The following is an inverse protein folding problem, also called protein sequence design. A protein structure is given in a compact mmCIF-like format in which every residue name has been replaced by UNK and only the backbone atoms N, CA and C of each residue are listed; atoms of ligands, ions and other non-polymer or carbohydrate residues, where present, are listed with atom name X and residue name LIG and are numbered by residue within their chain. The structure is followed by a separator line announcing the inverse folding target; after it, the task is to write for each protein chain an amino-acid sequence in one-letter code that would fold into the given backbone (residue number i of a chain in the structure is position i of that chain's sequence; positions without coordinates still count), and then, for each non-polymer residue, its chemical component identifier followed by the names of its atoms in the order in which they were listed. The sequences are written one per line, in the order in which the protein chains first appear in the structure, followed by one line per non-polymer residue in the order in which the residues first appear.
data_IF_716668749289
#
_entry.id   IF_716668749289
#
_cell.length_a   1.000
_cell.length_b   1.000
_cell.length_c   1.000
_cell.angle_alpha   90.00
_cell.angle_beta   90.00
_cell.angle_gamma   90.00
#
_symmetry.space_group_name_H-M   'P 1'
#
loop_
_entity.id
_entity.type
_entity.pdbx_description
1 polymer ?
#
# COMPACT_ATOMS: atom_id res chain seq x y z
N UNK A 1 -29.69 6.83 30.69
CA UNK A 1 -28.63 5.56 30.45
C UNK A 1 -28.54 5.64 28.75
N UNK A 2 -28.12 6.15 27.81
CA UNK A 2 -28.27 6.38 25.78
C UNK A 2 -27.06 6.63 25.50
N UNK A 3 -26.18 6.06 26.35
CA UNK A 3 -24.63 6.16 25.47
C UNK A 3 -24.44 5.12 25.12
N UNK A 4 -24.31 3.90 25.82
CA UNK A 4 -24.28 2.39 25.89
C UNK A 4 -24.71 1.48 24.48
N UNK A 5 -25.74 2.36 24.19
CA UNK A 5 -26.53 1.50 23.20
C UNK A 5 -25.93 1.86 21.90
N UNK A 6 -25.82 3.08 21.34
CA UNK A 6 -24.92 4.21 20.27
C UNK A 6 -23.73 3.28 20.10
N UNK A 7 -23.09 3.10 20.99
CA UNK A 7 -21.68 2.95 20.96
C UNK A 7 -21.71 1.23 20.63
N UNK A 8 -22.29 0.44 21.05
CA UNK A 8 -22.62 -0.74 20.49
C UNK A 8 -23.25 -1.08 18.73
N UNK A 9 -24.24 -0.17 18.52
CA UNK A 9 -24.63 0.17 17.57
C UNK A 9 -23.42 0.60 16.76
N UNK A 10 -22.81 1.52 16.89
CA UNK A 10 -21.27 1.69 16.01
C UNK A 10 -20.60 0.79 16.04
N UNK A 11 -20.16 0.03 16.92
CA UNK A 11 -19.22 -1.18 16.58
C UNK A 11 -19.42 -2.51 15.99
N UNK A 12 -20.96 -2.58 16.01
CA UNK A 12 -21.74 -3.62 15.19
C UNK A 12 -21.42 -2.92 13.46
N UNK A 13 -21.81 -2.24 13.10
CA UNK A 13 -21.44 -1.20 12.35
C UNK A 13 -20.46 -1.24 11.90
N UNK A 14 -19.14 -1.02 11.83
CA UNK A 14 -17.98 -0.85 11.90
C UNK A 14 -17.38 -2.95 12.05
N UNK A 15 -17.58 -3.21 12.57
CA UNK A 15 -17.31 -4.68 12.27
C UNK A 15 -17.58 -5.37 10.72
N UNK A 16 -19.20 -5.27 10.50
CA UNK A 16 -19.32 -5.39 9.36
C UNK A 16 -18.58 -4.77 8.41
N UNK A 17 -18.76 -3.43 7.92
CA UNK A 17 -17.76 -2.57 6.66
C UNK A 17 -16.62 -3.28 6.80
N UNK A 18 -15.92 -3.46 7.74
CA UNK A 18 -14.64 -3.71 8.03
C UNK A 18 -14.59 -5.71 6.69
N UNK A 19 -15.51 -5.92 7.50
CA UNK A 19 -15.59 -7.51 6.86
C UNK A 19 -15.74 -7.45 5.72
N UNK A 20 -16.62 -6.59 4.74
CA UNK A 20 -16.77 -6.40 3.37
C UNK A 20 -15.57 -5.66 2.74
N UNK A 21 -14.96 -4.85 3.63
CA UNK A 21 -13.31 -4.60 2.91
C UNK A 21 -12.27 -5.20 2.52
N UNK A 22 -12.39 -6.22 4.12
CA UNK A 22 -11.28 -7.69 3.85
C UNK A 22 -11.61 -8.59 3.11
N UNK A 23 -12.81 -8.95 2.86
CA UNK A 23 -13.61 -9.89 1.55
C UNK A 23 -13.19 -9.38 0.24
N UNK A 24 -13.40 -7.82 -0.27
CA UNK A 24 -13.02 -7.13 -1.37
C UNK A 24 -11.46 -7.35 -1.38
N UNK A 25 -10.56 -6.67 -0.75
CA UNK A 25 -9.09 -7.05 -1.05
C UNK A 25 -9.12 -7.89 -1.52
N UNK A 26 -9.59 -9.20 -0.99
CA UNK A 26 -9.11 -10.78 -1.41
C UNK A 26 -9.52 -10.94 -2.68
N UNK A 27 -10.57 -10.48 -3.00
CA UNK A 27 -11.37 -10.93 -3.86
C UNK A 27 -11.07 -9.80 -5.43
N UNK A 28 -10.37 -8.90 -4.92
CA UNK A 28 -9.78 -8.26 -5.74
C UNK A 28 -8.06 -8.44 -6.32
N UNK A 29 -7.54 -8.83 -5.15
CA UNK A 29 -6.57 -9.54 -5.75
C UNK A 29 -6.15 -10.96 -6.10
N UNK A 30 -7.10 -11.63 -6.02
CA UNK A 30 -7.57 -12.96 -7.06
C UNK A 30 -7.81 -12.39 -8.11
N UNK A 31 -9.01 -11.90 -8.51
CA UNK A 31 -9.69 -11.92 -9.80
C UNK A 31 -9.24 -10.76 -10.61
N UNK A 32 -8.44 -9.88 -9.97
CA UNK A 32 -8.57 -8.39 -10.37
C UNK A 32 -9.98 -7.32 -9.94
N UNK A 33 -9.65 -6.47 -10.09
CA UNK A 33 -10.95 -5.60 -9.92
C UNK A 33 -12.33 -5.66 -10.85
N UNK A 34 -12.30 -5.78 -12.05
CA UNK A 34 -13.00 -6.09 -13.53
C UNK A 34 -13.73 -7.39 -12.90
N UNK A 35 -12.85 -8.65 -12.60
CA UNK A 35 -13.40 -10.08 -12.52
C UNK A 35 -14.20 -9.86 -11.17
N UNK A 36 -14.25 -9.12 -9.95
CA UNK A 36 -14.93 -9.03 -9.05
C UNK A 36 -15.60 -8.57 -8.84
N UNK A 37 -17.11 -10.19 -8.24
CA UNK A 37 -18.21 -9.47 -8.30
C UNK A 37 -18.65 -9.00 -6.90
N UNK A 38 -19.87 -8.34 -6.99
CA UNK A 38 -20.29 -7.67 -6.01
C UNK A 38 -20.79 -9.02 -4.99
N UNK A 39 -21.60 -10.06 -5.69
CA UNK A 39 -22.30 -10.54 -5.25
C UNK A 39 -21.16 -11.67 -4.39
N UNK A 40 -20.26 -11.99 -4.89
CA UNK A 40 -19.09 -13.18 -4.27
C UNK A 40 -18.54 -12.53 -3.17
N UNK A 41 -18.24 -10.69 -3.15
CA UNK A 41 -17.60 -10.01 -2.18
C UNK A 41 -18.52 -10.34 -0.67
N UNK A 42 -19.81 -10.29 -1.16
CA UNK A 42 -20.85 -9.83 -0.21
C UNK A 42 -20.82 -11.58 0.25
N UNK A 43 -20.71 -12.73 0.06
CA UNK A 43 -20.64 -14.16 -0.05
C UNK A 43 -19.40 -14.10 1.03
N UNK A 44 -18.44 -13.71 0.38
CA UNK A 44 -17.00 -13.80 1.07
C UNK A 44 -17.27 -13.14 2.78
N UNK A 45 -17.47 -11.82 2.65
CA UNK A 45 -18.32 -11.26 4.07
C UNK A 45 -18.82 -12.19 4.90
N UNK A 46 -19.63 -13.16 4.39
CA UNK A 46 -20.30 -14.14 5.27
C UNK A 46 -21.80 -12.84 5.17
N UNK A 47 -21.94 -11.74 4.94
CA UNK A 47 -23.16 -11.05 4.77
C UNK A 47 -23.82 -10.83 3.58
N UNK A 48 -24.96 -10.16 3.66
CA UNK A 48 -25.71 -10.40 2.82
C UNK A 48 -25.27 -8.80 1.59
N UNK A 49 -25.75 -8.90 0.09
CA UNK A 49 -25.66 -7.73 -0.78
C UNK A 49 -26.19 -6.63 -0.50
N UNK A 50 -27.61 -6.79 0.50
CA UNK A 50 -28.46 -5.17 0.88
C UNK A 50 -27.35 -4.78 1.97
N UNK A 51 -26.52 -5.64 2.91
CA UNK A 51 -25.85 -4.89 4.01
C UNK A 51 -24.37 -4.45 3.37
N UNK A 52 -23.63 -4.82 1.60
CA UNK A 52 -22.65 -4.43 1.20
C UNK A 52 -23.39 -3.25 0.86
N UNK A 53 -24.60 -2.86 0.21
CA UNK A 53 -24.86 -1.75 -0.81
C UNK A 53 -26.19 -0.44 0.64
N UNK A 54 -25.77 -0.89 1.77
CA UNK A 54 -25.91 -0.19 2.67
C UNK A 54 -24.49 0.76 3.06
N UNK A 55 -23.20 0.10 3.03
CA UNK A 55 -22.40 0.81 2.95
C UNK A 55 -21.61 1.19 1.81
N UNK A 56 -21.68 0.61 0.53
CA UNK A 56 -20.76 1.03 -0.16
C UNK A 56 -21.97 1.14 -1.37
N UNK A 57 -21.91 2.51 -1.83
CA UNK A 57 -22.77 2.65 -3.51
C UNK A 57 -22.62 2.25 -4.54
N UNK A 58 -21.48 1.45 -4.66
CA UNK A 58 -21.33 0.50 -5.90
C UNK A 58 -19.75 -0.01 -5.84
N UNK A 59 -19.20 -0.70 -6.79
CA UNK A 59 -18.14 -1.38 -6.39
C UNK A 59 -16.79 -0.37 -6.28
N UNK A 60 -16.96 0.69 -7.02
CA UNK A 60 -15.83 1.61 -7.30
C UNK A 60 -15.69 2.52 -5.88
N UNK A 61 -16.88 2.96 -4.77
CA UNK A 61 -17.18 3.50 -3.88
C UNK A 61 -16.40 2.66 -3.04
N UNK A 62 -16.53 1.13 -2.97
CA UNK A 62 -16.11 0.48 -2.29
C UNK A 62 -14.18 0.10 -2.66
N UNK A 63 -14.17 0.18 -3.24
CA UNK A 63 -12.30 0.11 -3.69
C UNK A 63 -11.63 1.80 -3.36
N UNK A 64 -12.56 2.60 -3.90
CA UNK A 64 -12.36 4.12 -2.86
C UNK A 64 -12.08 4.21 -1.87
N UNK A 65 -12.83 3.28 -1.15
CA UNK A 65 -12.48 3.17 0.36
C UNK A 65 -11.51 2.13 0.86
N UNK A 66 -11.49 1.17 0.52
CA UNK A 66 -10.24 0.27 0.82
C UNK A 66 -9.08 0.65 0.12
N UNK A 67 -8.98 1.39 -0.50
CA UNK A 67 -7.59 2.38 -0.53
C UNK A 67 -7.65 2.92 0.26
N UNK A 68 -8.22 4.25 0.52
CA UNK A 68 -8.30 5.28 1.69
C UNK A 68 -7.85 4.91 3.44
N UNK A 69 -8.42 3.43 3.41
CA UNK A 69 -7.54 2.76 4.51
C UNK A 69 -6.13 2.46 4.74
N UNK A 70 -6.10 1.76 3.57
CA UNK A 70 -4.85 1.95 3.24
C UNK A 70 -3.62 2.73 3.15
N UNK A 71 -4.15 3.70 2.42
CA UNK A 71 -3.34 4.73 2.74
C UNK A 71 -3.36 5.52 4.30
N UNK A 72 -4.22 5.71 5.09
CA UNK A 72 -4.09 6.07 6.35
C UNK A 72 -3.13 4.63 6.98
N UNK A 73 -3.36 3.19 6.99
CA UNK A 73 -3.02 2.22 7.64
C UNK A 73 -1.70 2.63 7.42
N UNK A 74 -0.98 2.30 6.24
CA UNK A 74 0.24 2.90 6.03
C UNK A 74 1.13 4.20 5.87
N UNK A 75 0.29 4.76 5.93
CA UNK A 75 0.67 6.32 6.71
C UNK A 75 1.55 6.19 8.32
N UNK A 76 0.49 5.82 9.04
CA UNK A 76 0.63 5.16 10.33
C UNK A 76 1.78 4.20 10.55
N UNK A 77 2.14 3.69 9.87
CA UNK A 77 3.31 2.32 10.04
C UNK A 77 4.60 3.52 10.18
N UNK A 78 4.50 3.72 8.44
CA UNK A 78 5.40 4.62 8.47
C UNK A 78 5.93 5.74 9.25
N UNK A 79 5.17 6.45 10.04
CA UNK A 79 5.07 7.65 11.09
C UNK A 79 5.75 6.75 12.12
N UNK A 80 5.26 5.77 12.57
CA UNK A 80 5.56 4.73 13.87
C UNK A 80 7.48 4.52 13.22
N UNK A 81 7.73 4.15 12.52
CA UNK A 81 9.37 3.73 12.24
C UNK A 81 10.15 5.10 11.48
N UNK A 82 9.86 6.41 11.12
CA UNK A 82 10.49 7.33 11.27
C UNK A 82 10.20 8.01 12.39
N UNK A 83 9.59 7.51 13.36
CA UNK A 83 9.53 8.32 15.18
C UNK A 83 11.03 7.50 15.50
N UNK A 84 11.15 6.27 15.27
CA UNK A 84 12.35 5.46 16.16
C UNK A 84 13.50 5.54 15.58
N UNK A 85 13.86 6.73 14.40
CA UNK A 85 15.06 7.10 13.81
C UNK A 85 15.89 8.24 14.73
N UNK A 86 16.66 7.85 15.23
CA UNK A 86 17.68 8.94 15.77
C UNK A 86 18.79 9.34 15.10
N UNK A 87 19.62 8.95 14.43
CA UNK A 87 20.45 9.40 13.24
C UNK A 87 20.39 9.17 11.79
N UNK A 88 21.06 10.09 11.25
CA UNK A 88 20.96 9.33 9.62
C UNK A 88 22.11 9.08 9.01
N UNK A 89 22.60 7.79 9.78
CA UNK A 89 23.52 7.36 9.51
C UNK A 89 23.04 6.15 8.00
N UNK A 90 24.35 5.71 7.30
CA UNK A 90 23.48 4.82 6.18
C UNK A 90 22.44 3.54 6.89
N UNK A 91 23.19 3.25 8.05
CA UNK A 91 22.87 2.39 8.11
C UNK A 91 21.47 2.21 8.74
N UNK A 92 21.28 3.17 9.22
CA UNK A 92 19.32 3.74 10.35
C UNK A 92 18.57 4.08 8.48
N UNK A 93 19.31 4.66 7.26
CA UNK A 93 18.97 4.24 6.11
C UNK A 93 18.64 2.89 5.70
N UNK A 94 19.16 2.39 5.86
CA UNK A 94 18.99 1.04 5.36
C UNK A 94 17.86 0.17 6.02
N UNK A 95 18.16 0.34 7.24
CA UNK A 95 16.84 0.16 8.08
C UNK A 95 15.70 0.73 7.45
N UNK A 96 15.38 1.96 7.29
CA UNK A 96 13.99 2.65 6.96
C UNK A 96 13.74 1.48 5.14
N UNK A 97 14.73 1.56 4.73
CA UNK A 97 14.68 0.94 3.30
C UNK A 97 13.83 -0.72 3.68
N UNK A 98 14.46 -1.48 4.47
CA UNK A 98 13.97 -2.36 4.83
C UNK A 98 12.26 -2.71 5.43
N UNK A 99 12.13 -1.72 6.11
CA UNK A 99 10.76 -1.59 6.88
C UNK A 99 10.08 -1.49 5.82
N UNK A 100 10.09 -0.13 4.95
CA UNK A 100 9.41 0.81 3.58
C UNK A 100 9.40 -0.84 2.83
N UNK A 101 10.08 -2.06 2.57
CA UNK A 101 10.02 -2.59 1.42
C UNK A 101 9.25 -4.11 2.31
N UNK A 102 9.36 -3.73 3.65
CA UNK A 102 8.76 -4.97 4.20
C UNK A 102 7.07 -4.73 4.22
N UNK A 103 6.55 -3.05 4.92
CA UNK A 103 5.51 -2.60 4.69
C UNK A 103 4.94 -2.68 2.86
N UNK A 104 5.85 -2.84 2.26
CA UNK A 104 5.00 -3.28 0.66
C UNK A 104 4.65 -4.38 0.92
N UNK A 105 5.59 -5.49 1.36
CA UNK A 105 5.29 -6.94 0.73
C UNK A 105 4.05 -7.22 1.86
N UNK A 106 3.63 -6.94 2.86
CA UNK A 106 2.74 -7.19 3.48
C UNK A 106 1.69 -6.38 2.85
N UNK A 107 1.24 -5.39 2.22
CA UNK A 107 0.32 -4.90 1.63
C UNK A 107 0.63 -5.17 -0.17
N UNK A 108 1.13 -6.05 -0.30
CA UNK A 108 1.32 -6.33 -1.99
C UNK A 108 -0.06 -6.79 -2.82
N UNK A 109 -0.76 -6.98 -2.38
CA UNK A 109 -2.02 -7.38 -3.09
C UNK A 109 -2.76 -6.23 -3.12
N UNK A 110 -3.08 -5.42 -1.86
CA UNK A 110 -3.49 -3.79 -2.48
C UNK A 110 -2.64 -3.43 -3.52
N UNK A 111 -1.28 -2.81 -3.68
CA UNK A 111 -0.55 -2.00 -4.02
C UNK A 111 -0.52 -2.68 -5.34
N UNK A 112 -0.67 -4.26 -5.62
CA UNK A 112 -1.09 -4.52 -7.04
C UNK A 112 -2.20 -4.36 -7.78
N UNK A 113 -3.28 -3.85 -7.04
CA UNK A 113 -4.30 -4.28 -7.16
C UNK A 113 -4.85 -2.06 -7.70
N UNK A 114 -4.54 -1.16 -6.81
CA UNK A 114 -3.83 -0.15 -7.21
C UNK A 114 -3.39 0.42 -8.28
N UNK A 115 -2.16 -0.09 -8.78
CA UNK A 115 -1.12 -0.48 -9.65
C UNK A 115 -1.82 -0.79 -10.74
N UNK A 116 -2.32 -1.89 -11.15
CA UNK A 116 -3.14 -2.36 -12.17
C UNK A 116 -4.39 -1.29 -13.22
N UNK A 117 -4.60 -0.95 -11.15
CA UNK A 117 -6.19 0.12 -11.70
C UNK A 117 -5.75 1.73 -12.62
N UNK A 118 -4.92 2.46 -11.57
CA UNK A 118 -3.64 2.97 -11.99
C UNK A 118 -3.08 3.34 -13.54
N UNK A 119 -3.03 1.97 -13.71
CA UNK A 119 -2.49 2.19 -15.04
C UNK A 119 -3.33 1.97 -16.50
N UNK A 120 -4.49 1.88 -15.83
CA UNK A 120 -5.38 1.96 -16.91
C UNK A 120 -5.67 3.40 -18.03
N UNK A 121 -5.77 3.27 -18.96
CA UNK A 121 -6.28 4.27 -19.66
C UNK A 121 -7.35 4.94 -19.82
N UNK A 122 -7.61 6.20 -19.90
CA UNK A 122 -8.82 6.79 -19.65
C UNK A 122 -9.89 7.20 -18.53
N UNK A 123 -8.69 6.93 -17.16
CA UNK A 123 -9.33 6.81 -16.02
C UNK A 123 -8.88 8.45 -15.50
N UNK A 124 -9.75 9.35 -14.82
CA UNK A 124 -9.69 10.42 -14.35
C UNK A 124 -8.73 10.17 -12.34
N UNK A 125 -8.79 8.81 -12.48
CA UNK A 125 -8.27 8.84 -11.04
C UNK A 125 -6.95 8.51 -10.97
N UNK A 126 -5.86 9.06 -9.98
CA UNK A 126 -4.96 9.56 -9.49
C UNK A 126 -4.34 8.58 -8.20
N UNK A 127 -5.37 7.44 -7.69
CA UNK A 127 -5.51 6.68 -6.66
C UNK A 127 -3.70 6.24 -6.18
N UNK A 128 -3.24 5.40 -7.06
CA UNK A 128 -1.85 5.55 -6.79
C UNK A 128 -0.43 6.36 -6.52
N UNK A 129 -0.88 7.52 -7.32
CA UNK A 129 0.45 8.75 -6.77
C UNK A 129 -0.73 9.55 -5.74
N UNK A 130 -1.72 9.77 -5.37
CA UNK A 130 -2.35 9.99 -4.19
C UNK A 130 -1.90 9.48 -2.83
N UNK A 131 -2.08 8.03 -3.22
CA UNK A 131 -1.65 7.29 -1.96
C UNK A 131 0.27 7.57 -1.91
N UNK A 132 1.06 7.27 -2.81
CA UNK A 132 2.40 7.72 -2.75
C UNK A 132 2.94 9.21 -2.53
N UNK A 133 2.41 9.65 -2.92
CA UNK A 133 2.39 11.47 -2.27
C UNK A 133 2.13 11.39 -1.08
N UNK A 134 0.61 11.12 -0.02
CA UNK A 134 1.00 11.49 0.94
C UNK A 134 1.73 10.97 1.82
N UNK A 135 2.17 9.37 1.66
CA UNK A 135 3.12 8.77 2.25
C UNK A 135 5.01 9.66 1.97
N UNK A 136 4.58 10.00 0.84
CA UNK A 136 6.45 10.69 0.59
C UNK A 136 6.17 12.20 1.43
N UNK A 137 5.04 12.67 1.46
CA UNK A 137 4.91 14.00 2.12
C UNK A 137 5.22 13.92 3.24
N UNK A 138 4.90 13.13 4.25
CA UNK A 138 5.11 12.77 5.68
C UNK A 138 6.97 12.55 5.99
N UNK A 139 7.04 11.40 5.02
CA UNK A 139 8.93 10.87 5.12
C UNK A 139 9.64 12.31 4.72
N UNK A 140 9.16 13.32 3.89
CA UNK A 140 9.67 14.67 3.62
C UNK A 140 9.98 15.54 4.56
N UNK A 141 8.73 15.28 5.55
CA UNK A 141 8.99 16.14 6.47
C UNK A 141 9.17 16.04 8.05
N UNK A 142 9.59 14.79 8.24
CA UNK A 142 9.97 14.07 9.60
C UNK A 142 11.49 14.27 9.08
N UNK A 143 12.00 13.52 7.64
CA UNK A 143 13.89 14.05 7.50
C UNK A 143 14.09 16.04 7.27
N UNK A 144 13.38 16.49 7.08
CA UNK A 144 13.04 17.85 7.08
C UNK A 144 13.57 18.21 8.83
N UNK A 145 12.43 17.83 9.31
CA UNK A 145 12.57 18.23 10.68
C UNK A 145 14.03 17.66 11.71
N UNK A 146 14.72 16.93 11.05
CA UNK A 146 16.06 16.49 11.57
C UNK A 146 17.27 16.91 10.57
N UNK A 147 17.07 17.88 10.00
CA UNK A 147 17.86 18.82 9.44
C UNK A 147 18.50 17.80 7.86
N UNK A 148 17.64 17.14 6.84
CA UNK A 148 17.69 17.12 6.18
C UNK A 148 17.04 17.75 4.95
N UNK A 149 18.16 18.84 4.05
CA UNK A 149 18.23 19.35 3.34
C UNK A 149 17.38 18.83 1.93
N UNK A 150 16.36 17.49 1.47
CA UNK A 150 15.85 17.39 0.64
C UNK A 150 14.50 17.97 -0.28
N UNK A 151 15.08 18.62 -1.18
CA UNK A 151 13.93 19.19 -2.45
C UNK A 151 12.66 18.13 -2.99
N UNK A 152 11.71 18.88 -2.36
CA UNK A 152 10.98 18.07 -2.63
C UNK A 152 9.84 18.63 -4.34
N UNK A 153 10.47 17.76 -4.85
CA UNK A 153 10.50 18.48 -6.58
C UNK A 153 10.27 17.26 -7.35
N UNK A 154 10.11 17.74 -8.99
CA UNK A 154 9.46 16.41 -9.47
C UNK A 154 10.46 15.71 -10.27
N UNK A 155 11.61 16.52 -9.87
CA UNK A 155 12.86 15.01 -10.07
C UNK A 155 12.93 14.02 -9.16
N UNK A 156 13.10 14.06 -7.63
CA UNK A 156 12.66 13.77 -6.59
C UNK A 156 11.24 12.76 -6.79
N UNK A 157 10.65 13.52 -6.95
CA UNK A 157 9.05 12.50 -7.53
C UNK A 157 9.69 11.66 -8.52
N UNK A 158 9.81 11.55 -9.70
CA UNK A 158 10.23 10.69 -10.39
C UNK A 158 11.77 9.46 -10.03
N UNK A 159 12.39 9.84 -9.39
CA UNK A 159 13.33 8.91 -8.80
C UNK A 159 12.76 7.72 -7.52
N UNK A 160 11.59 8.49 -6.56
CA UNK A 160 11.38 7.31 -6.08
C UNK A 160 10.30 6.68 -6.61
N UNK A 161 9.76 7.41 -7.21
CA UNK A 161 7.91 6.52 -8.01
C UNK A 161 8.87 5.44 -9.52
N UNK A 162 9.83 5.80 -9.97
CA UNK A 162 10.02 5.00 -11.18
C UNK A 162 11.13 4.00 -10.89
N UNK A 163 12.16 4.67 -10.18
CA UNK A 163 13.33 4.20 -9.92
C UNK A 163 13.60 2.87 -8.54
N UNK A 164 12.68 3.84 -7.50
CA UNK A 164 12.20 3.11 -6.06
C UNK A 164 10.56 2.10 -5.83
N UNK A 165 10.14 3.13 -5.57
CA UNK A 165 8.31 2.18 -5.39
C UNK A 165 8.19 1.27 -6.51
N UNK A 166 7.87 1.85 -7.87
CA UNK A 166 7.53 0.98 -8.61
C UNK A 166 8.09 -0.41 -8.87
N UNK A 167 9.66 -0.19 -9.09
CA UNK A 167 10.21 -1.89 -8.89
C UNK A 167 10.12 -2.74 -8.14
N UNK A 168 9.49 -2.19 -6.39
CA UNK A 168 9.45 -3.24 -5.30
C UNK A 168 8.30 -3.35 -5.58
N UNK A 169 6.90 -2.71 -6.02
CA UNK A 169 5.56 -3.28 -6.27
C UNK A 169 5.38 -4.52 -6.97
N UNK A 170 6.14 -4.16 -8.47
CA UNK A 170 6.70 -5.13 -9.28
C UNK A 170 7.60 -6.13 -8.86
N UNK A 171 8.06 -6.01 -8.62
CA UNK A 171 8.94 -7.36 -7.81
C UNK A 171 7.76 -8.34 -6.90
N UNK A 172 7.24 -7.58 -5.66
CA UNK A 172 6.27 -8.93 -5.35
C UNK A 172 4.97 -9.23 -6.29
N UNK A 173 5.23 -8.03 -6.79
CA UNK A 173 3.94 -8.73 -7.46
C UNK A 173 3.72 -9.83 -8.44
N UNK A 174 5.07 -10.22 -9.16
CA UNK A 174 5.67 -11.41 -10.13
C UNK A 174 6.87 -11.89 -9.38
N UNK A 175 7.73 -12.01 -8.11
CA UNK A 175 8.60 -12.97 -8.28
C UNK A 175 8.36 -14.18 -8.10
N UNK A 176 7.24 -14.72 -7.56
CA UNK A 176 7.22 -16.53 -7.50
C UNK A 176 7.56 -17.10 -8.69
N UNK A 177 6.12 -16.62 -9.36
CA UNK A 177 6.29 -16.58 -11.17
C UNK A 177 7.78 -16.41 -11.73
N UNK A 178 8.19 -15.69 -11.50
CA UNK A 178 10.27 -15.50 -11.83
C UNK A 178 10.90 -16.11 -11.16
N UNK A 179 10.87 -16.65 -10.11
CA UNK A 179 11.66 -17.56 -9.24
C UNK A 179 11.57 -18.79 -9.54
N UNK A 180 10.12 -19.71 -9.75
CA UNK A 180 10.00 -20.25 -10.83
C UNK A 180 10.47 -20.96 -12.08
N UNK A 181 10.58 -19.59 -12.74
CA UNK A 181 10.69 -19.74 -14.19
C UNK A 181 12.28 -19.74 -14.25
N UNK A 182 13.10 -19.53 -13.49
CA UNK A 182 14.53 -19.24 -13.35
C UNK A 182 15.32 -20.16 -12.44
N UNK A 183 14.41 -21.22 -11.91
CA UNK A 183 14.46 -22.23 -11.00
C UNK A 183 15.16 -21.97 -9.84
N UNK A 184 14.88 -20.53 -9.24
CA UNK A 184 15.51 -20.40 -7.82
C UNK A 184 14.22 -20.02 -6.81
N UNK A 185 14.50 -19.90 -5.54
CA UNK A 185 13.64 -19.49 -4.38
C UNK A 185 13.17 -18.02 -4.46
N UNK A 186 11.80 -18.44 -4.26
CA UNK A 186 11.03 -16.95 -4.21
C UNK A 186 11.92 -15.98 -2.93
N UNK A 187 12.13 -16.70 -1.65
CA UNK A 187 13.32 -16.22 -0.53
C UNK A 187 15.04 -15.49 -0.96
N UNK A 188 15.44 -16.68 -1.92
CA UNK A 188 16.82 -16.23 -2.70
C UNK A 188 16.46 -15.16 -3.70
N UNK A 189 15.20 -15.07 -4.62
CA UNK A 189 15.31 -13.78 -5.16
C UNK A 189 14.99 -12.62 -4.58
N UNK A 190 14.17 -12.73 -3.13
CA UNK A 190 13.79 -11.55 -2.50
C UNK A 190 14.65 -10.91 -1.75
N UNK A 191 16.11 -11.60 -0.91
CA UNK A 191 17.25 -11.14 -0.77
C UNK A 191 18.11 -10.59 -1.39
N UNK A 192 18.36 -11.29 -2.81
CA UNK A 192 19.28 -11.04 -4.11
C UNK A 192 18.95 -9.56 -4.57
N UNK A 193 17.08 -9.05 -4.32
CA UNK A 193 16.68 -8.11 -5.24
C UNK A 193 16.71 -6.69 -3.88
N UNK A 194 16.75 -7.34 -2.42
CA UNK A 194 16.82 -6.45 -1.24
C UNK A 194 17.94 -5.55 -2.04
N UNK A 195 18.98 -6.89 -2.05
CA UNK A 195 20.53 -6.48 -1.80
C UNK A 195 21.03 -5.16 -2.70
N UNK A 196 20.42 -5.93 -4.63
CA UNK A 196 20.63 -4.70 -5.49
C UNK A 196 20.17 -3.69 -5.48
N UNK A 197 18.82 -3.24 -4.62
CA UNK A 197 18.29 -1.75 -4.27
C UNK A 197 19.46 -1.08 -3.34
N UNK A 198 19.16 -1.76 -2.36
CA UNK A 198 20.62 -1.44 -1.34
C UNK A 198 22.11 -0.66 -1.76
N UNK A 199 22.39 -1.44 -3.08
CA UNK A 199 23.80 -0.71 -4.14
C UNK A 199 22.81 0.02 -4.73
N UNK A 200 21.49 0.39 -5.59
CA UNK A 200 21.46 1.52 -6.02
C UNK A 200 20.89 2.62 -5.64
N UNK A 201 20.31 2.49 -4.09
CA UNK A 201 19.48 3.80 -3.34
C UNK A 201 20.53 4.85 -3.56
N UNK A 202 21.70 4.80 -2.95
CA UNK A 202 22.59 5.80 -2.85
C UNK A 202 22.53 6.67 -3.84
N UNK A 203 22.86 5.93 -5.13
CA UNK A 203 23.04 6.99 -5.96
C UNK A 203 21.93 7.62 -7.15
N UNK A 204 20.19 6.74 -6.76
CA UNK A 204 18.94 7.29 -6.76
C UNK A 204 18.98 8.66 -5.75
N UNK A 205 18.90 8.46 -4.50
CA UNK A 205 18.83 9.66 -3.40
C UNK A 205 19.89 10.71 -3.43
N UNK A 206 21.02 10.71 -4.41
CA UNK A 206 22.04 11.47 -4.31
C UNK A 206 21.18 13.26 -5.15
N UNK A 207 21.34 13.73 -4.34
CA UNK A 207 20.46 14.89 -4.48
C UNK A 207 21.37 16.00 -5.21
#
# INVERSE_FOLDING_TARGET
MPRKKKDNINKIDNSSKNKVLEAAERIFAEKGYDGAGVDEIARKSGLNKSVLYYYFNSKESLLKELIQKHIHDTSLQVETILNNIDSLSQDELNKIIDTLIEVIFEKRNIFRVITIEGLKLGTNDFFLFELLDSIFQKIMEKLKSRGWNISYNVKFLIKIFFFLTIPVIVFFTVSEKWAEFYNTTWHNSKKIFINVLKELYPEILKV
#
